data_IF_653021730976
#
_entry.id   IF_653021730976
#
_cell.length_a   1.000
_cell.length_b   1.000
_cell.length_c   1.000
_cell.angle_alpha   90.00
_cell.angle_beta   90.00
_cell.angle_gamma   90.00
#
_symmetry.space_group_name_H-M   'P 1'
#
loop_
_entity.id
_entity.type
_entity.pdbx_description
1 polymer ?
#
# COMPACT_ATOMS: atom_id res chain seq x y z
N UNK A 1 -16.51 0.54 25.56
CA UNK A 1 -15.20 0.24 25.42
C UNK A 1 -14.83 -0.46 24.04
N UNK A 2 -14.92 0.22 23.15
CA UNK A 2 -14.87 -0.04 21.41
C UNK A 2 -14.36 1.17 20.76
N UNK A 3 -14.16 2.33 21.57
CA UNK A 3 -13.85 3.35 20.82
C UNK A 3 -12.03 3.86 20.95
N UNK A 4 -11.47 3.48 21.40
CA UNK A 4 -9.97 2.96 21.45
C UNK A 4 -8.82 2.21 20.53
N UNK A 5 -9.95 1.10 19.69
CA UNK A 5 -9.44 0.28 18.48
C UNK A 5 -9.76 1.01 17.28
N UNK A 6 -11.09 2.01 17.18
CA UNK A 6 -10.74 2.61 15.86
C UNK A 6 -9.78 4.00 15.61
N UNK A 7 -9.79 4.67 16.94
CA UNK A 7 -8.71 5.46 17.16
C UNK A 7 -7.36 4.76 16.51
N UNK A 8 -6.82 3.97 16.88
CA UNK A 8 -5.72 3.04 16.27
C UNK A 8 -5.73 2.99 15.34
N UNK A 9 -6.80 2.70 15.06
CA UNK A 9 -6.27 2.21 13.25
C UNK A 9 -6.68 3.58 12.43
N UNK A 10 -7.53 4.52 12.71
CA UNK A 10 -7.20 5.58 12.29
C UNK A 10 -6.21 7.01 11.83
N UNK A 11 -5.38 5.87 13.74
CA UNK A 11 -3.86 7.29 14.03
C UNK A 11 -3.03 6.27 12.58
N UNK A 12 -2.89 4.75 12.53
CA UNK A 12 -2.28 4.42 11.48
C UNK A 12 -2.08 4.40 10.25
N UNK A 13 -3.38 4.99 9.69
CA UNK A 13 -3.93 4.80 8.74
C UNK A 13 -3.41 6.53 8.11
N UNK A 14 -3.72 7.75 8.77
CA UNK A 14 -3.19 8.95 8.77
C UNK A 14 -1.62 8.99 8.61
N UNK A 15 -1.15 8.27 9.36
CA UNK A 15 0.14 8.48 9.56
C UNK A 15 0.73 7.86 8.39
N UNK A 16 0.23 6.59 7.74
CA UNK A 16 1.18 6.01 6.60
C UNK A 16 0.67 6.59 5.32
N UNK A 17 -0.50 7.32 5.60
CA UNK A 17 -0.67 8.33 3.98
C UNK A 17 0.54 9.50 4.60
N UNK A 18 0.56 10.12 5.83
CA UNK A 18 1.87 11.43 5.63
C UNK A 18 2.74 10.75 5.74
N UNK A 19 3.55 9.35 5.63
CA UNK A 19 4.62 8.82 5.46
C UNK A 19 4.69 8.78 3.69
N UNK A 20 3.13 8.46 3.27
CA UNK A 20 3.92 8.33 1.50
C UNK A 20 4.06 9.39 0.87
N UNK A 21 3.19 10.29 1.12
CA UNK A 21 3.07 11.56 0.73
C UNK A 21 4.87 12.45 1.18
N UNK A 22 5.38 12.13 2.05
CA UNK A 22 6.73 12.69 2.50
C UNK A 22 7.87 11.98 1.30
N UNK A 23 7.48 11.14 0.91
CA UNK A 23 8.31 9.72 0.00
C UNK A 23 7.79 9.46 -1.66
N UNK A 24 6.82 10.59 -1.77
CA UNK A 24 6.15 9.97 -2.97
C UNK A 24 7.10 10.07 -4.29
N UNK A 25 8.48 10.37 -4.30
CA UNK A 25 9.21 10.35 -5.63
C UNK A 25 10.36 8.69 -5.20
N UNK A 26 9.64 8.09 -4.19
CA UNK A 26 10.71 6.83 -3.97
C UNK A 26 10.16 5.72 -4.51
N UNK A 27 10.69 4.54 -5.03
CA UNK A 27 10.31 3.09 -5.69
C UNK A 27 10.47 2.67 -3.68
N UNK A 28 10.21 1.47 -3.93
CA UNK A 28 10.36 0.44 -2.90
C UNK A 28 10.58 -1.16 -3.52
N UNK A 29 11.33 -2.24 -3.40
CA UNK A 29 10.68 -3.87 -3.93
C UNK A 29 9.87 -3.86 -3.22
N UNK A 30 9.05 -4.87 -3.64
CA UNK A 30 7.83 -5.17 -2.26
C UNK A 30 7.65 -6.86 -2.82
N UNK A 31 7.11 -7.79 -2.45
CA UNK A 31 6.40 -8.78 -3.04
C UNK A 31 5.03 -8.83 -2.75
N UNK A 32 4.37 -9.54 -3.70
CA UNK A 32 2.97 -9.72 -4.15
C UNK A 32 2.58 -11.01 -3.20
N UNK A 33 1.71 -10.74 -2.19
CA UNK A 33 1.33 -11.42 -1.52
C UNK A 33 -0.27 -12.33 -1.66
N UNK A 34 -1.14 -11.48 -2.05
CA UNK A 34 -2.35 -11.83 -2.41
C UNK A 34 -2.95 -10.91 -3.12
N UNK A 35 -3.97 -11.61 -3.78
CA UNK A 35 -5.52 -10.65 -4.20
C UNK A 35 -5.87 -9.96 -3.17
N UNK A 36 -6.71 -8.88 -3.38
CA UNK A 36 -7.73 -8.75 -2.32
C UNK A 36 -8.97 -7.86 -2.98
N UNK A 37 -8.84 -7.51 -4.73
CA UNK A 37 -9.76 -7.37 -5.71
C UNK A 37 -9.28 -7.70 -6.80
N UNK A 38 -9.14 -9.07 -7.45
CA UNK A 38 -8.52 -9.11 -9.17
C UNK A 38 -9.01 -8.75 -10.15
N UNK A 39 -10.33 -8.44 -10.10
CA UNK A 39 -10.90 -7.80 -11.29
C UNK A 39 -10.72 -5.93 -11.41
N UNK A 40 -10.30 -5.42 -9.82
CA UNK A 40 -9.77 -4.00 -9.95
C UNK A 40 -8.28 -3.92 -9.87
N UNK A 41 -7.46 -5.08 -10.25
CA UNK A 41 -6.27 -5.44 -10.05
C UNK A 41 -5.51 -4.55 -8.44
N UNK A 42 -6.57 -4.61 -7.65
CA UNK A 42 -5.75 -4.66 -5.94
C UNK A 42 -5.50 -6.12 -5.42
N UNK A 43 -3.86 -5.82 -5.08
CA UNK A 43 -3.57 -6.78 -4.60
C UNK A 43 -2.98 -6.20 -3.04
N UNK A 44 -2.67 -7.41 -2.26
CA UNK A 44 -1.88 -6.64 -0.92
C UNK A 44 -0.38 -6.90 -1.28
N UNK A 45 0.34 -6.21 -1.11
CA UNK A 45 1.86 -6.67 -0.98
C UNK A 45 2.48 -6.27 0.07
N UNK A 46 4.06 -6.96 0.29
CA UNK A 46 4.89 -6.61 1.69
C UNK A 46 6.18 -5.43 1.03
N UNK A 47 5.49 -4.48 1.91
CA UNK A 47 7.01 -3.49 2.03
C UNK A 47 7.66 -4.01 3.41
N UNK A 48 8.84 -4.65 3.14
CA UNK A 48 10.26 -5.38 4.37
C UNK A 48 10.32 -3.83 4.85
N UNK A 49 10.84 -2.66 4.51
CA UNK A 49 11.78 -1.76 4.80
C UNK A 49 10.64 -1.09 6.40
N UNK A 50 9.36 -1.17 5.96
CA UNK A 50 8.57 -0.47 7.01
C UNK A 50 7.70 -1.98 7.64
N UNK A 51 7.96 -3.02 7.49
CA UNK A 51 7.85 -4.40 8.16
C UNK A 51 5.97 -4.14 7.74
N UNK A 52 5.05 -3.60 6.95
CA UNK A 52 3.80 -3.31 6.59
C UNK A 52 3.49 -3.92 5.53
N UNK A 53 2.04 -4.25 5.32
CA UNK A 53 1.51 -4.87 4.06
C UNK A 53 0.72 -4.10 3.79
N UNK A 54 0.52 -3.25 2.38
CA UNK A 54 -0.32 -2.00 1.45
C UNK A 54 -0.94 -2.85 0.33
N UNK A 55 -2.33 -2.36 0.25
CA UNK A 55 -2.92 -2.11 -0.68
C UNK A 55 -2.47 -1.64 -2.04
N UNK A 56 -2.09 -2.10 -2.90
CA UNK A 56 -1.13 -1.23 -4.13
C UNK A 56 -2.21 -2.09 -5.77
N UNK A 57 -2.64 -1.10 -6.67
CA UNK A 57 -2.63 -2.02 -7.92
C UNK A 57 -1.46 -2.68 -8.23
N UNK A 58 -1.79 -3.65 -8.66
CA UNK A 58 -1.06 -4.92 -9.24
C UNK A 58 -1.23 -4.90 -10.23
N UNK A 59 0.30 -5.84 -11.31
CA UNK A 59 0.16 -6.29 -12.59
C UNK A 59 -1.16 -7.49 -12.42
N UNK A 60 -1.49 -7.33 -13.57
CA UNK A 60 -2.31 -8.92 -13.77
C UNK A 60 -1.97 -9.56 -14.09
N UNK A 61 -1.88 -11.09 -13.32
CA UNK A 61 -1.58 -12.15 -13.33
C UNK A 61 -0.45 -11.97 -12.13
N UNK A 62 0.04 -11.01 -11.35
CA UNK A 62 0.78 -11.25 -10.12
C UNK A 62 0.14 -13.00 -9.52
N UNK A 63 1.36 -13.07 -8.99
CA UNK A 63 1.12 -14.50 -8.20
C UNK A 63 2.03 -14.36 -6.30
N UNK A 64 1.54 -14.79 -5.75
CA UNK A 64 2.54 -14.88 -4.59
C UNK A 64 3.78 -15.13 -4.27
N UNK A 65 4.21 -14.11 -4.11
CA UNK A 65 5.95 -14.06 -3.83
C UNK A 65 6.81 -13.40 -5.15
N UNK A 66 5.88 -12.74 -6.24
CA UNK A 66 6.75 -11.78 -7.52
C UNK A 66 6.74 -10.69 -6.54
N UNK A 67 8.54 -10.99 -7.32
CA UNK A 67 8.98 -9.39 -7.16
C UNK A 67 8.48 -7.94 -7.60
N UNK A 68 7.85 -7.25 -7.00
CA UNK A 68 7.55 -5.90 -7.90
C UNK A 68 7.98 -4.93 -7.49
N UNK A 69 7.79 -3.60 -8.15
CA UNK A 69 8.22 -2.42 -7.33
C UNK A 69 7.43 -1.44 -7.54
N UNK A 70 6.96 -0.89 -5.95
CA UNK A 70 5.64 0.05 -5.46
C UNK A 70 6.21 1.35 -5.58
N UNK A 71 5.76 2.35 -5.82
CA UNK A 71 5.80 3.61 -6.06
C UNK A 71 4.32 4.32 -5.36
N UNK A 72 4.55 5.65 -5.20
CA UNK A 72 2.94 6.60 -4.89
C UNK A 72 2.27 6.95 -6.26
N UNK A 73 1.27 6.84 -6.23
CA UNK A 73 0.08 6.99 -8.15
C UNK A 73 0.20 8.17 -7.41
N UNK A 74 -0.63 8.48 -6.49
CA UNK A 74 -1.38 9.33 -5.49
C UNK A 74 -1.47 9.10 -4.03
N UNK A 75 -1.35 10.72 -3.25
CA UNK A 75 -1.52 10.97 -1.91
C UNK A 75 -2.41 12.05 -1.59
N UNK A 76 -3.01 12.08 -0.75
CA UNK A 76 -3.32 13.24 0.22
C UNK A 76 -4.23 12.89 1.25
N UNK A 77 -2.89 13.07 2.35
CA UNK A 77 -3.34 13.18 3.58
C UNK A 77 -4.36 13.93 4.01
N UNK A 78 -4.69 14.66 4.27
CA UNK A 78 -6.18 15.65 4.41
C UNK A 78 -7.15 15.05 3.50
N UNK A 79 -7.19 14.85 2.71
CA UNK A 79 -8.55 14.14 1.93
C UNK A 79 -8.36 12.63 2.07
N UNK A 80 -7.68 11.80 3.05
CA UNK A 80 -8.02 10.70 3.50
C UNK A 80 -7.47 9.69 1.80
N UNK A 81 -6.90 10.22 0.75
CA UNK A 81 -6.32 9.71 0.08
C UNK A 81 -5.14 9.11 -0.25
N UNK A 82 -4.78 8.08 -0.58
CA UNK A 82 -3.34 6.72 -1.44
C UNK A 82 -3.89 6.00 -2.22
N UNK A 83 -3.17 5.90 -3.42
CA UNK A 83 -3.06 4.79 -3.94
C UNK A 83 -1.44 4.61 -4.68
N UNK A 84 -1.18 3.61 -4.92
CA UNK A 84 0.20 2.71 -4.89
C UNK A 84 -0.04 2.11 -5.77
N UNK A 85 0.83 1.98 -6.65
CA UNK A 85 1.10 1.37 -8.01
C UNK A 85 2.06 0.26 -7.73
N UNK A 86 2.08 -0.88 -7.95
CA UNK A 86 2.82 -1.72 -8.34
C UNK A 86 3.45 -2.49 -10.16
N UNK A 87 4.42 -1.87 -10.28
CA UNK A 87 5.04 -2.29 -11.64
C UNK A 87 5.72 -3.74 -11.37
N UNK A 88 5.80 -4.66 -12.63
CA UNK A 88 6.77 -5.59 -12.49
C UNK A 88 8.26 -5.16 -12.53
N UNK A 89 9.11 -5.71 -12.28
CA UNK A 89 10.64 -5.38 -12.40
C UNK A 89 11.16 -5.69 -14.11
#
# INVERSE_FOLDING_TARGET
MREGLTIAREDQRHWQQVWFERHQSHQWPVDFLRWLRPQDRLGLVRLDELAMDVAAECPAGSLPGDALLLRVDQVDSQCDQLRLLALAR
#
